data_IF_058538636841
#
_entry.id   IF_058538636841
#
_cell.length_a   1.000
_cell.length_b   1.000
_cell.length_c   1.000
_cell.angle_alpha   90.00
_cell.angle_beta   90.00
_cell.angle_gamma   90.00
#
_symmetry.space_group_name_H-M   'P 1'
#
loop_
_entity.id
_entity.type
_entity.pdbx_description
1 polymer ?
#
# COMPACT_ATOMS: atom_id res chain seq x y z
N UNK A 1 -4.24 31.14 5.66
CA UNK A 1 -3.61 30.53 6.52
C UNK A 1 -2.33 29.41 5.67
N UNK A 2 -1.18 29.96 4.98
CA UNK A 2 -0.82 29.38 3.94
C UNK A 2 0.02 28.02 4.54
N UNK A 3 -0.48 26.60 4.31
CA UNK A 3 -0.45 25.28 5.26
C UNK A 3 0.92 24.57 4.12
N UNK A 4 2.26 25.22 4.73
CA UNK A 4 3.71 25.22 4.00
C UNK A 4 3.62 23.41 4.51
N UNK A 5 3.44 22.25 4.01
CA UNK A 5 3.95 21.08 4.27
C UNK A 5 5.24 21.34 3.54
N UNK A 6 5.99 20.75 3.77
CA UNK A 6 7.57 20.68 4.12
C UNK A 6 7.74 19.88 2.96
N UNK A 7 8.71 20.12 1.96
CA UNK A 7 8.74 19.40 0.60
C UNK A 7 8.81 17.83 0.80
N UNK A 8 10.26 18.18 2.02
CA UNK A 8 10.49 16.74 2.45
C UNK A 8 9.35 15.50 2.24
N UNK A 9 8.39 16.02 3.17
CA UNK A 9 7.02 15.15 2.99
C UNK A 9 6.82 14.71 2.00
N UNK A 10 6.48 15.51 0.60
CA UNK A 10 6.00 14.58 -0.16
C UNK A 10 7.24 14.25 -1.70
N UNK A 11 8.10 14.51 -1.14
CA UNK A 11 9.31 13.97 -2.21
C UNK A 11 9.39 12.10 -1.50
N UNK A 12 9.29 11.95 0.09
CA UNK A 12 8.89 11.28 0.71
C UNK A 12 7.89 9.86 -0.09
N UNK A 13 6.74 10.57 0.35
CA UNK A 13 5.65 10.04 -0.35
C UNK A 13 5.65 9.35 -2.07
N UNK A 14 6.39 9.92 -3.06
CA UNK A 14 6.62 10.21 -4.17
C UNK A 14 7.57 8.98 -4.23
N UNK A 15 9.19 8.84 -3.76
CA UNK A 15 9.77 8.10 -3.64
C UNK A 15 8.87 6.46 -2.91
N UNK A 16 8.38 6.44 -2.10
CA UNK A 16 8.03 5.62 -1.80
C UNK A 16 7.09 4.53 -2.53
N UNK A 17 5.94 5.42 -3.25
CA UNK A 17 4.95 5.28 -4.76
C UNK A 17 5.92 4.26 -5.52
N UNK A 18 7.47 5.02 -6.23
CA UNK A 18 8.09 4.50 -7.00
C UNK A 18 8.61 3.38 -6.70
N UNK A 19 8.96 3.67 -5.25
CA UNK A 19 9.23 1.84 -4.62
C UNK A 19 8.85 0.44 -4.95
N UNK A 20 7.33 1.24 -4.62
CA UNK A 20 6.51 0.17 -4.72
C UNK A 20 6.01 0.01 -6.36
N UNK A 21 6.08 0.53 -7.29
CA UNK A 21 5.68 0.30 -8.45
C UNK A 21 6.76 -0.59 -9.09
N UNK A 22 8.23 -0.15 -8.96
CA UNK A 22 9.60 -0.95 -8.66
C UNK A 22 9.75 -2.32 -8.34
N UNK A 23 9.04 -2.13 -7.25
CA UNK A 23 8.72 -3.81 -6.44
C UNK A 23 8.37 -4.60 -7.38
N UNK A 24 6.87 -4.09 -7.54
CA UNK A 24 5.42 -5.17 -8.21
C UNK A 24 5.67 -5.20 -9.58
N UNK A 25 6.69 -4.63 -10.49
CA UNK A 25 7.25 -5.19 -11.46
C UNK A 25 7.98 -5.91 -11.36
N UNK A 26 9.47 -6.16 -10.57
CA UNK A 26 10.21 -6.97 -10.05
C UNK A 26 9.42 -8.43 -9.97
N UNK A 27 8.76 -8.06 -9.02
CA UNK A 27 8.46 -9.20 -8.68
C UNK A 27 7.16 -10.01 -9.67
N UNK A 28 6.27 -9.21 -10.54
CA UNK A 28 5.58 -9.64 -11.90
C UNK A 28 6.65 -10.50 -12.74
N UNK A 29 7.79 -9.74 -13.07
CA UNK A 29 9.16 -10.85 -13.76
C UNK A 29 9.92 -11.29 -13.33
N UNK A 30 10.36 -11.26 -12.21
CA UNK A 30 11.03 -12.69 -11.36
C UNK A 30 10.36 -13.55 -10.66
N UNK A 31 9.27 -13.21 -10.80
CA UNK A 31 8.21 -14.34 -9.91
C UNK A 31 8.53 -15.41 -8.68
N UNK A 32 9.59 -15.15 -8.06
CA UNK A 32 10.05 -15.97 -7.23
C UNK A 32 9.98 -15.89 -5.73
N UNK A 33 10.28 -14.07 -5.97
CA UNK A 33 10.13 -13.68 -4.04
C UNK A 33 8.94 -12.42 -3.80
N UNK A 34 8.02 -12.64 -2.64
CA UNK A 34 7.05 -11.56 -2.77
C UNK A 34 7.79 -10.21 -2.02
N UNK A 35 8.67 -9.44 -3.02
CA UNK A 35 9.39 -8.20 -2.61
C UNK A 35 8.39 -7.57 -2.35
N UNK A 36 6.73 -6.86 -2.81
CA UNK A 36 6.04 -6.34 -2.65
C UNK A 36 5.32 -6.09 -1.80
N UNK A 37 5.26 -7.54 -0.96
CA UNK A 37 4.60 -7.68 -0.11
C UNK A 37 5.25 -6.54 1.53
N UNK A 38 6.88 -7.13 1.33
CA UNK A 38 7.32 -6.65 2.43
C UNK A 38 7.14 -5.09 2.27
N UNK A 39 7.19 -4.43 0.99
CA UNK A 39 7.43 -3.13 0.93
C UNK A 39 6.00 -2.10 1.00
N UNK A 40 5.10 -3.10 1.05
CA UNK A 40 3.56 -2.83 1.01
C UNK A 40 3.31 -2.94 2.70
N UNK A 41 3.62 -3.49 3.56
CA UNK A 41 3.84 -3.83 4.81
C UNK A 41 4.09 -2.09 5.21
N UNK A 42 5.88 -1.83 5.01
CA UNK A 42 6.65 -0.53 5.28
C UNK A 42 6.04 0.37 4.91
N UNK A 43 5.03 0.54 3.62
CA UNK A 43 4.96 1.69 3.11
C UNK A 43 3.16 2.44 3.50
N UNK A 44 2.56 0.77 3.84
CA UNK A 44 0.80 1.02 4.87
C UNK A 44 1.44 1.49 5.74
N UNK A 45 2.71 1.36 6.75
CA UNK A 45 3.18 2.13 7.92
C UNK A 45 3.00 3.58 7.89
N UNK A 46 3.19 4.20 6.82
CA UNK A 46 3.45 5.42 6.45
C UNK A 46 2.40 6.19 5.76
N UNK A 47 1.40 5.72 4.99
CA UNK A 47 0.71 6.36 4.14
C UNK A 47 -0.84 6.07 4.37
N UNK A 48 -1.03 5.33 5.48
CA UNK A 48 -2.21 5.29 6.40
C UNK A 48 -3.11 4.82 5.07
N UNK A 49 -4.71 5.47 5.59
CA UNK A 49 -5.58 4.99 4.17
C UNK A 49 -5.39 5.48 2.68
N UNK A 50 -4.27 5.88 2.74
CA UNK A 50 -3.82 6.34 1.18
C UNK A 50 -3.40 5.04 0.43
N UNK A 51 -3.01 4.24 1.53
CA UNK A 51 -2.11 2.94 0.86
C UNK A 51 -3.34 1.71 0.13
N UNK A 52 -4.53 1.57 0.61
CA UNK A 52 -5.46 1.25 -0.03
C UNK A 52 -5.75 1.67 -1.44
N UNK A 53 -6.20 2.53 -2.16
CA UNK A 53 -5.99 2.24 -3.12
C UNK A 53 -4.65 2.18 -4.08
N UNK A 54 -3.54 2.56 -3.77
CA UNK A 54 -2.01 2.05 -4.02
C UNK A 54 -2.29 0.37 -4.19
N UNK A 55 -2.55 0.02 -3.15
CA UNK A 55 -2.84 -1.85 -3.01
C UNK A 55 -3.81 -2.36 -3.80
N UNK A 56 -5.03 -1.98 -3.85
CA UNK A 56 -5.70 -1.84 -5.29
C UNK A 56 -5.47 -2.04 -6.54
N UNK A 57 -4.78 -1.12 -6.68
CA UNK A 57 -4.26 -0.68 -8.60
C UNK A 57 -3.41 -1.53 -8.51
N UNK A 58 -2.37 -1.46 -7.99
CA UNK A 58 -1.10 -2.29 -7.65
C UNK A 58 -1.01 -3.75 -7.87
N UNK A 59 -1.92 -4.53 -6.49
CA UNK A 59 -2.70 -5.76 -6.93
C UNK A 59 -2.88 -6.44 -8.31
N UNK A 60 -4.47 -5.23 -8.38
CA UNK A 60 -4.62 -5.11 -10.49
C UNK A 60 -3.80 -5.63 -10.98
N UNK A 61 -2.98 -4.38 -10.92
CA UNK A 61 -1.73 -4.87 -12.18
C UNK A 61 -0.43 -5.90 -12.27
N UNK A 62 -0.44 -6.64 -11.13
CA UNK A 62 -0.02 -7.69 -10.14
C UNK A 62 -0.52 -8.68 -11.28
N UNK A 63 -1.76 -8.65 -11.16
CA UNK A 63 -2.53 -9.91 -11.47
C UNK A 63 -2.69 -9.87 -13.06
N UNK A 64 -2.82 -8.82 -13.71
CA UNK A 64 -2.88 -8.78 -15.06
C UNK A 64 -1.32 -9.05 -15.85
N UNK A 65 -0.31 -8.38 -15.10
CA UNK A 65 0.82 -8.99 -15.71
C UNK A 65 1.10 -10.75 -15.46
N UNK A 66 0.88 -11.19 -14.34
CA UNK A 66 0.67 -12.98 -14.26
C UNK A 66 0.00 -13.43 -14.76
N UNK A 67 -1.15 -12.84 -15.52
CA UNK A 67 -1.59 -13.72 -16.53
C UNK A 67 -2.19 -14.53 -15.58
N UNK A 68 -2.74 -14.17 -14.71
CA UNK A 68 -3.16 -15.15 -13.75
C UNK A 68 -5.00 -14.77 -12.99
N UNK A 69 -5.91 -15.39 -12.13
CA UNK A 69 -7.06 -14.83 -11.89
C UNK A 69 -6.67 -13.01 -11.56
N UNK A 70 -7.85 -12.52 -12.85
CA UNK A 70 -8.02 -10.84 -11.77
C UNK A 70 -8.46 -10.73 -10.47
N UNK A 71 -7.88 -10.03 -9.69
CA UNK A 71 -8.31 -9.71 -8.52
C UNK A 71 -7.36 -10.74 -7.22
N UNK A 72 -6.91 -12.01 -7.15
CA UNK A 72 -6.53 -12.55 -6.10
C UNK A 72 -4.86 -11.65 -5.62
N UNK A 73 -4.45 -11.31 -6.39
CA UNK A 73 -3.22 -9.92 -5.96
C UNK A 73 -3.85 -8.69 -5.43
N UNK A 74 -4.73 -8.08 -5.93
CA UNK A 74 -5.49 -7.25 -5.13
C UNK A 74 -5.72 -7.23 -4.01
N UNK A 75 -6.49 -8.61 -3.79
CA UNK A 75 -7.30 -8.98 -2.47
C UNK A 75 -6.35 -9.24 -1.05
N UNK A 76 -4.85 -9.79 -1.86
CA UNK A 76 -3.83 -9.94 -0.82
C UNK A 76 -3.24 -8.81 -0.34
N UNK A 77 -3.35 -7.53 -1.67
CA UNK A 77 -2.71 -6.62 -0.80
C UNK A 77 -3.58 -5.67 -0.57
N UNK A 78 -4.85 -5.70 -0.44
CA UNK A 78 -5.85 -5.49 0.68
C UNK A 78 -6.06 -5.57 1.41
N UNK A 79 -5.87 -7.05 2.01
CA UNK A 79 -5.54 -7.61 3.08
C UNK A 79 -4.61 -7.05 3.89
N UNK A 80 -3.51 -7.80 3.18
CA UNK A 80 -2.37 -6.94 4.21
C UNK A 80 -2.31 -5.60 4.81
N UNK A 81 -2.60 -4.86 3.35
CA UNK A 81 -2.33 -2.95 4.17
C UNK A 81 -3.58 -3.31 5.12
N UNK A 82 -4.73 -3.63 5.10
CA UNK A 82 -5.70 -3.64 6.12
C UNK A 82 -5.46 -4.36 7.54
N UNK A 83 -4.62 -5.60 7.64
CA UNK A 83 -4.04 -6.38 8.81
C UNK A 83 -2.87 -5.17 9.31
N UNK A 84 -1.96 -4.73 8.13
CA UNK A 84 -1.39 -3.50 9.16
C UNK A 84 -1.72 -2.49 9.77
N UNK A 85 -2.84 -1.74 9.01
CA UNK A 85 -3.05 -0.47 9.84
C UNK A 85 -3.97 -0.85 10.72
N UNK A 86 -4.55 -2.23 10.86
CA UNK A 86 -5.24 -2.70 12.14
C UNK A 86 -4.32 -3.20 12.92
N UNK A 87 -3.00 -3.65 12.78
CA UNK A 87 -1.68 -3.78 13.81
C UNK A 87 -1.67 -2.44 14.47
N UNK A 88 -1.48 -1.08 13.53
CA UNK A 88 -0.77 -0.43 13.87
C UNK A 88 -1.55 0.36 15.15
N UNK A 89 -3.09 0.72 14.56
CA UNK A 89 -4.04 1.27 15.47
C UNK A 89 -4.28 0.43 16.77
N UNK A 90 -4.19 -0.40 16.66
CA UNK A 90 -4.08 -1.62 17.85
C UNK A 90 -3.33 -0.92 19.25
N UNK A 91 -1.70 -1.04 18.25
CA UNK A 91 -0.76 -0.85 18.93
C UNK A 91 -0.27 0.78 19.42
N UNK A 92 -1.15 1.78 18.85
CA UNK A 92 -1.41 3.06 18.83
C UNK A 92 -2.48 3.46 19.59
N UNK A 93 -3.15 2.53 20.49
CA UNK A 93 -4.06 3.04 21.38
C UNK A 93 -5.28 3.78 20.82
N UNK A 94 -5.09 4.04 19.69
CA UNK A 94 -6.47 4.89 18.66
C UNK A 94 -7.61 3.73 17.92
N UNK A 95 -7.95 3.16 19.29
CA UNK A 95 -9.11 1.81 19.09
C UNK A 95 -10.60 2.78 18.37
N UNK A 96 -10.82 4.16 19.07
CA UNK A 96 -12.05 4.77 18.60
C UNK A 96 -11.99 5.69 17.09
N UNK A 97 -10.56 5.43 16.29
CA UNK A 97 -10.75 6.22 15.19
C UNK A 97 -10.93 5.65 14.11
N UNK A 98 -12.07 5.32 13.76
CA UNK A 98 -12.95 5.02 12.73
C UNK A 98 -11.98 4.81 11.18
N UNK A 99 -11.71 3.89 10.95
CA UNK A 99 -10.98 3.73 9.68
C UNK A 99 -12.01 4.21 8.14
N UNK A 100 -11.48 5.44 8.14
CA UNK A 100 -12.22 6.23 6.68
C UNK A 100 -11.91 5.53 5.56
N UNK A 101 -13.69 4.49 5.24
CA UNK A 101 -13.08 4.07 3.66
C UNK A 101 -13.15 5.13 2.82
N UNK A 102 -13.17 5.36 1.63
CA UNK A 102 -12.84 6.18 0.38
C UNK A 102 -14.31 6.93 0.14
N UNK A 103 -15.61 5.70 0.89
CA UNK A 103 -16.80 6.20 0.63
C UNK A 103 -17.67 6.79 2.04
N UNK A 104 -16.88 7.14 3.30
CA UNK A 104 -17.39 7.54 4.45
C UNK A 104 -17.00 9.02 5.05
#
# INVERSE_FOLDING_TARGET
>A
MKIFLPKRLFLQRSILGVLLVLSVLIQGVLTAFPFSLILLVIISYFLEEQIFSYAFVLGLFLDFLLGGHLGVQAMIFLGISFLTLAVKKKILGKEGEKLRLPYD
#
